data_IF_745568054066
#
_entry.id   IF_745568054066
#
_cell.length_a   1.000
_cell.length_b   1.000
_cell.length_c   1.000
_cell.angle_alpha   90.00
_cell.angle_beta   90.00
_cell.angle_gamma   90.00
#
_symmetry.space_group_name_H-M   'P 1'
#
loop_
_entity.id
_entity.type
_entity.pdbx_description
1 polymer ?
#
# COMPACT_ATOMS: atom_id res chain seq x y z
N UNK A 1 -17.85 14.78 -7.08
CA UNK A 1 -16.01 13.89 -6.67
C UNK A 1 -15.40 14.57 -8.16
N UNK A 2 -14.04 15.36 -8.25
CA UNK A 2 -13.43 14.81 -9.76
C UNK A 2 -13.55 13.83 -10.35
N UNK A 3 -13.90 13.97 -11.07
CA UNK A 3 -13.56 12.76 -12.65
C UNK A 3 -13.26 13.27 -14.03
N UNK A 4 -12.78 12.38 -14.46
CA UNK A 4 -12.54 11.92 -16.13
C UNK A 4 -13.46 11.62 -16.14
N UNK A 5 -14.24 11.74 -17.78
CA UNK A 5 -15.11 10.57 -18.63
C UNK A 5 -14.40 9.49 -19.22
N UNK A 6 -13.20 10.46 -19.78
CA UNK A 6 -12.33 9.55 -20.89
C UNK A 6 -10.76 9.53 -20.87
N UNK A 7 -10.16 8.82 -21.54
CA UNK A 7 -8.57 9.01 -21.05
C UNK A 7 -7.90 9.94 -22.03
N UNK A 8 -7.09 10.66 -21.23
CA UNK A 8 -6.43 11.94 -21.72
C UNK A 8 -4.63 12.00 -21.68
N UNK A 9 -4.38 12.61 -23.20
CA UNK A 9 -2.72 12.38 -23.10
C UNK A 9 -2.62 11.56 -24.23
N UNK A 10 -1.52 10.87 -24.20
CA UNK A 10 -0.89 10.75 -25.01
C UNK A 10 -1.91 8.68 -25.57
N UNK A 11 -2.74 8.92 -26.93
CA UNK A 11 -3.46 8.00 -27.23
C UNK A 11 -4.20 7.74 -26.73
N UNK A 12 -5.27 8.90 -25.62
CA UNK A 12 -6.56 9.00 -25.04
C UNK A 12 -7.39 9.59 -26.17
N UNK A 13 -8.63 9.48 -25.52
CA UNK A 13 -9.73 9.91 -26.32
C UNK A 13 -10.02 11.54 -25.85
N UNK A 14 -8.95 11.70 -25.05
CA UNK A 14 -8.35 13.65 -24.92
C UNK A 14 -9.92 14.21 -25.06
N UNK A 15 -11.55 14.17 -24.55
CA UNK A 15 -12.39 15.18 -24.57
C UNK A 15 -11.49 16.34 -23.71
N UNK A 16 -12.23 17.61 -24.42
CA UNK A 16 -11.68 18.41 -23.68
C UNK A 16 -11.81 19.30 -22.36
N UNK A 17 -13.03 18.70 -22.03
CA UNK A 17 -12.91 18.73 -20.40
C UNK A 17 -12.38 18.19 -19.43
N UNK A 18 -11.74 16.70 -19.68
CA UNK A 18 -11.39 15.91 -19.15
C UNK A 18 -9.54 16.61 -19.32
N UNK A 19 -9.49 17.30 -20.54
CA UNK A 19 -8.67 17.51 -20.64
C UNK A 19 -8.16 18.42 -20.25
N UNK A 20 -8.80 19.66 -20.02
CA UNK A 20 -8.48 20.80 -18.65
C UNK A 20 -8.69 20.65 -17.13
N UNK A 21 -9.22 19.41 -16.80
CA UNK A 21 -9.59 19.51 -15.70
C UNK A 21 -8.14 18.98 -15.31
N UNK A 22 -7.53 17.59 -16.21
CA UNK A 22 -6.05 17.23 -16.25
C UNK A 22 -4.80 18.49 -16.52
N UNK A 23 -5.02 19.36 -16.73
CA UNK A 23 -3.93 20.50 -17.10
C UNK A 23 -4.19 21.15 -15.72
N UNK A 24 -5.04 21.34 -15.15
CA UNK A 24 -5.51 22.57 -14.30
C UNK A 24 -5.04 21.86 -12.68
N UNK A 25 -5.02 20.16 -12.40
CA UNK A 25 -4.73 19.24 -11.61
C UNK A 25 -2.89 19.51 -11.57
N UNK A 26 -2.29 19.47 -12.70
CA UNK A 26 -0.75 19.23 -12.92
C UNK A 26 -0.74 21.17 -13.05
N UNK A 27 -1.10 21.98 -13.11
CA UNK A 27 -0.71 23.38 -12.73
C UNK A 27 -0.60 23.38 -11.78
N UNK A 28 -1.68 22.97 -10.89
CA UNK A 28 -2.03 23.24 -9.25
C UNK A 28 -0.99 22.49 -8.72
N UNK A 29 -0.78 20.85 -8.93
CA UNK A 29 0.63 20.41 -8.45
C UNK A 29 1.55 20.81 -8.74
N UNK A 30 1.98 21.64 -9.76
CA UNK A 30 3.78 22.86 -9.94
C UNK A 30 3.74 23.77 -9.30
N UNK A 31 2.13 24.38 -8.88
CA UNK A 31 2.54 25.64 -7.79
C UNK A 31 2.59 26.94 -9.04
N UNK A 32 2.62 26.65 -10.29
CA UNK A 32 2.49 27.55 -11.34
C UNK A 32 1.79 27.25 -12.45
N UNK A 33 1.28 28.37 -13.60
CA UNK A 33 0.84 28.18 -14.86
C UNK A 33 1.88 27.92 -15.84
N UNK A 34 2.30 26.53 -15.71
CA UNK A 34 3.10 25.86 -17.45
C UNK A 34 2.51 25.17 -18.52
N UNK A 35 0.89 25.16 -18.07
CA UNK A 35 0.27 24.92 -19.33
C UNK A 35 -0.65 25.51 -19.45
N UNK A 36 -1.36 26.40 -20.69
CA UNK A 36 -2.47 26.19 -20.55
C UNK A 36 -3.69 25.58 -20.50
N UNK A 37 -5.07 26.08 -20.13
CA UNK A 37 -6.21 25.33 -19.72
C UNK A 37 -6.85 25.24 -20.87
N UNK A 38 -6.62 24.81 -22.06
CA UNK A 38 -6.85 24.76 -23.35
C UNK A 38 -7.97 23.70 -24.08
N UNK A 39 -7.64 22.69 -23.00
CA UNK A 39 -8.58 21.48 -23.57
C UNK A 39 -7.86 20.92 -24.44
N UNK A 40 -6.62 20.82 -24.97
CA UNK A 40 -5.99 19.98 -25.61
C UNK A 40 -5.01 19.61 -25.24
N UNK A 41 -4.84 18.56 -25.41
CA UNK A 41 -3.88 17.22 -25.19
C UNK A 41 -2.64 17.16 -26.22
N UNK A 42 -1.87 18.40 -26.37
CA UNK A 42 -0.79 18.99 -27.20
C UNK A 42 0.67 18.14 -26.14
N UNK A 43 1.80 18.67 -27.07
CA UNK A 43 2.98 18.27 -26.56
C UNK A 43 3.28 18.69 -25.61
N UNK A 44 2.82 19.75 -24.85
CA UNK A 44 3.11 20.49 -23.51
C UNK A 44 2.09 19.65 -22.36
N UNK A 45 1.16 19.25 -23.16
CA UNK A 45 0.24 18.74 -21.76
C UNK A 45 0.76 17.35 -21.69
N UNK A 46 1.53 16.47 -22.88
CA UNK A 46 1.68 15.17 -22.97
C UNK A 46 2.85 14.68 -22.18
N UNK A 47 3.88 16.19 -22.40
CA UNK A 47 5.24 16.48 -21.71
C UNK A 47 4.60 16.39 -20.15
N UNK A 48 4.17 17.19 -19.38
CA UNK A 48 4.12 17.26 -18.26
C UNK A 48 3.24 16.36 -17.62
N UNK A 49 2.81 15.42 -18.22
CA UNK A 49 2.09 14.25 -17.87
C UNK A 49 3.04 12.88 -17.48
N UNK A 50 3.87 12.90 -18.53
CA UNK A 50 5.33 11.97 -18.52
C UNK A 50 5.86 12.34 -16.98
N UNK A 51 6.08 13.83 -16.97
CA UNK A 51 7.19 14.81 -16.07
C UNK A 51 6.55 14.47 -14.27
N UNK A 52 5.35 14.45 -14.46
CA UNK A 52 4.49 13.93 -13.14
C UNK A 52 4.29 12.32 -12.89
N UNK A 53 4.29 11.65 -13.74
CA UNK A 53 4.54 9.86 -13.95
C UNK A 53 5.96 10.21 -13.14
N UNK A 54 7.15 10.47 -14.17
CA UNK A 54 8.21 9.89 -13.81
C UNK A 54 9.04 10.43 -11.73
N UNK A 55 7.92 11.78 -11.94
CA UNK A 55 8.08 12.09 -10.57
C UNK A 55 7.58 11.18 -9.29
N UNK A 56 6.81 10.99 -9.74
CA UNK A 56 5.68 10.08 -8.47
C UNK A 56 5.77 8.66 -8.66
N UNK A 57 5.72 8.28 -9.85
CA UNK A 57 6.08 6.87 -9.79
C UNK A 57 7.58 6.12 -10.53
N UNK A 58 8.18 6.36 -9.49
CA UNK A 58 9.87 5.72 -10.20
C UNK A 58 10.56 4.76 -10.55
N UNK A 59 9.76 3.66 -9.92
CA UNK A 59 9.58 2.28 -10.98
C UNK A 59 8.64 2.22 -12.29
N UNK A 60 7.75 3.26 -12.29
CA UNK A 60 7.23 3.16 -13.66
C UNK A 60 7.54 4.05 -14.90
N UNK A 61 7.35 2.66 -16.23
CA UNK A 61 7.85 3.51 -17.79
C UNK A 61 7.03 4.70 -17.79
N UNK A 62 6.88 5.96 -17.71
CA UNK A 62 6.04 7.14 -18.14
C UNK A 62 5.31 6.83 -19.52
N UNK A 63 4.12 6.53 -19.44
CA UNK A 63 3.11 6.16 -20.87
C UNK A 63 2.27 7.58 -21.35
N UNK A 64 2.18 8.58 -20.86
CA UNK A 64 2.07 10.19 -21.06
C UNK A 64 0.42 9.68 -20.92
N UNK A 65 0.11 8.78 -20.25
CA UNK A 65 -1.54 8.92 -20.60
C UNK A 65 -2.59 9.07 -19.22
N UNK A 66 -3.41 9.58 -19.03
CA UNK A 66 -4.23 9.77 -17.84
C UNK A 66 -5.60 8.78 -17.99
N UNK A 67 -6.03 7.04 -17.34
CA UNK A 67 -7.27 6.58 -17.53
C UNK A 67 -7.80 7.13 -16.34
N UNK A 68 -9.50 7.12 -16.75
CA UNK A 68 -10.52 7.32 -15.50
C UNK A 68 -9.95 6.30 -14.26
N UNK A 69 -10.17 6.72 -13.26
CA UNK A 69 -9.86 5.92 -12.06
C UNK A 69 -8.14 5.17 -12.07
N UNK A 70 -7.61 5.67 -13.02
CA UNK A 70 -6.02 5.07 -13.24
C UNK A 70 -5.43 5.73 -12.44
N UNK A 71 -3.85 4.54 -12.33
CA UNK A 71 -2.82 5.58 -11.16
C UNK A 71 -2.22 6.63 -11.31
N UNK A 72 -2.41 7.32 -12.44
CA UNK A 72 -1.84 8.86 -12.42
C UNK A 72 -2.97 9.75 -12.26
N UNK A 73 -3.99 9.47 -12.33
CA UNK A 73 -5.47 10.57 -12.02
C UNK A 73 -5.41 10.42 -10.36
N UNK A 74 -5.73 9.26 -10.19
CA UNK A 74 -5.72 9.19 -8.62
C UNK A 74 -4.58 9.55 -7.55
N UNK A 75 -3.18 9.90 -8.51
CA UNK A 75 -2.47 10.02 -7.75
C UNK A 75 -2.39 11.55 -7.94
N UNK A 76 -3.16 12.24 -8.86
CA UNK A 76 -2.70 13.43 -9.00
C UNK A 76 -3.78 14.17 -7.75
N UNK A 77 -5.25 13.25 -7.88
CA UNK A 77 -6.30 13.77 -6.42
C UNK A 77 -5.20 13.40 -5.43
N UNK A 78 -4.75 12.63 -4.97
CA UNK A 78 -3.80 12.86 -3.49
C UNK A 78 -3.45 14.00 -3.13
N UNK A 79 -2.80 14.96 -3.88
CA UNK A 79 -2.28 16.40 -4.06
C UNK A 79 -3.28 17.07 -3.55
N UNK A 80 -4.69 16.69 -3.45
CA UNK A 80 -5.97 17.70 -3.07
C UNK A 80 -6.36 17.17 -2.18
N UNK A 81 -6.54 17.91 -0.96
CA UNK A 81 -8.18 17.35 -0.01
C UNK A 81 -9.26 17.64 -0.28
N UNK A 82 -10.39 17.02 0.09
CA UNK A 82 -11.55 17.47 -0.24
C UNK A 82 -12.07 18.66 -0.64
N UNK A 83 -11.68 19.60 0.31
CA UNK A 83 -12.05 21.14 0.50
C UNK A 83 -11.77 21.90 -1.12
N UNK A 84 -10.24 21.00 -1.68
CA UNK A 84 -9.74 21.39 -2.51
C UNK A 84 -10.22 21.23 -3.78
N UNK A 85 -10.09 20.12 -3.62
CA UNK A 85 -11.30 19.18 -4.80
C UNK A 85 -12.68 19.35 -5.13
N UNK A 86 -13.12 20.01 -3.96
CA UNK A 86 -14.69 20.76 -3.84
C UNK A 86 -14.63 21.78 -4.39
N UNK A 87 -13.52 23.36 -3.99
CA UNK A 87 -13.44 23.75 -4.53
C UNK A 87 -12.82 23.98 -6.62
N UNK A 88 -12.04 23.05 -6.99
CA UNK A 88 -11.84 22.81 -8.05
C UNK A 88 -12.87 22.68 -8.84
N UNK A 89 -13.94 21.22 -8.33
CA UNK A 89 -14.79 21.06 -9.13
C UNK A 89 -16.22 21.89 -8.89
N UNK A 90 -16.39 23.03 -8.08
CA UNK A 90 -16.78 24.17 -8.41
C UNK A 90 -16.56 25.43 -9.03
N UNK A 91 -15.25 25.43 -8.92
CA UNK A 91 -15.27 26.32 -9.81
C UNK A 91 -15.12 25.96 -11.56
N UNK A 92 -14.80 24.29 -12.22
CA UNK A 92 -15.13 23.94 -13.36
C UNK A 92 -16.81 24.17 -13.84
N UNK A 93 -17.79 23.53 -12.84
CA UNK A 93 -19.15 24.00 -12.84
C UNK A 93 -19.29 25.77 -13.07
N UNK A 94 -18.74 26.33 -13.04
CA UNK A 94 -19.53 27.97 -12.95
C UNK A 94 -19.12 28.49 -13.97
N UNK A 95 -18.00 27.36 -15.09
CA UNK A 95 -17.94 28.49 -16.33
C UNK A 95 -16.50 29.56 -16.25
N UNK A 96 -16.10 29.25 -15.18
CA UNK A 96 -15.19 30.86 -14.87
C UNK A 96 -13.97 30.57 -15.08
N UNK A 97 -13.49 31.42 -15.52
CA UNK A 97 -11.68 30.77 -15.62
C UNK A 97 -10.65 30.23 -15.01
N UNK A 98 -10.67 28.69 -14.90
CA UNK A 98 -9.87 28.24 -13.88
C UNK A 98 -9.13 29.08 -12.86
N UNK A 99 -9.37 28.55 -11.53
CA UNK A 99 -8.79 29.65 -10.24
C UNK A 99 -7.42 28.45 -10.29
N UNK A 100 -6.99 28.39 -10.86
CA UNK A 100 -5.20 27.49 -10.05
C UNK A 100 -4.89 27.81 -8.79
N UNK A 101 -5.34 27.10 -8.29
CA UNK A 101 -4.68 26.97 -6.81
C UNK A 101 -3.07 27.04 -6.33
N UNK A 102 -2.71 27.98 -5.93
CA UNK A 102 -1.71 28.03 -5.12
C UNK A 102 -1.27 26.80 -4.13
N UNK A 103 -0.95 25.71 -4.61
CA UNK A 103 -1.12 24.86 -3.39
C UNK A 103 0.69 24.20 -3.35
N UNK A 104 1.17 24.12 -2.12
CA UNK A 104 2.50 23.48 -2.90
C UNK A 104 2.18 22.78 -2.67
N UNK A 105 3.46 21.96 -3.34
CA UNK A 105 2.48 20.08 -4.12
C UNK A 105 3.20 19.21 -2.81
N UNK A 106 2.25 19.34 -1.78
CA UNK A 106 2.17 18.21 -0.49
C UNK A 106 1.39 17.38 -0.68
N UNK A 107 1.52 15.59 -0.64
CA UNK A 107 0.91 14.67 -0.67
C UNK A 107 0.05 14.67 0.87
N UNK A 108 -1.29 15.08 0.74
CA UNK A 108 -2.36 15.35 1.80
C UNK A 108 -2.53 13.88 2.41
N UNK A 109 -1.97 13.41 3.35
CA UNK A 109 -2.30 11.78 4.04
C UNK A 109 -3.00 12.20 4.99
N UNK A 110 -3.07 12.66 5.92
CA UNK A 110 -3.78 13.19 7.13
C UNK A 110 -5.56 12.35 7.50
N UNK A 111 -5.62 12.73 6.69
CA UNK A 111 -7.11 11.71 6.63
C UNK A 111 -7.58 10.53 6.39
N UNK A 112 -6.29 9.93 6.20
CA UNK A 112 -5.79 8.40 6.13
C UNK A 112 -5.43 7.73 7.58
N UNK A 113 -5.93 6.90 8.19
CA UNK A 113 -5.79 6.39 9.05
C UNK A 113 -5.01 4.90 9.16
N UNK A 114 -3.78 4.42 9.58
CA UNK A 114 -3.45 3.62 9.36
C UNK A 114 -3.09 3.34 11.48
N UNK A 115 -3.97 2.03 11.98
CA UNK A 115 -3.62 1.71 13.10
C UNK A 115 -3.27 0.41 13.23
N UNK A 116 -2.45 0.46 14.29
CA UNK A 116 -2.11 -1.52 14.78
C UNK A 116 -3.50 -1.84 15.76
N UNK A 117 -3.37 -2.96 15.48
CA UNK A 117 -4.46 -3.85 15.98
C UNK A 117 -4.13 -3.91 17.63
N UNK A 118 -5.28 -3.90 18.92
CA UNK A 118 -5.27 -3.59 19.60
C UNK A 118 -4.25 -4.06 20.31
N UNK A 119 -3.72 -5.31 20.21
CA UNK A 119 -3.34 -6.49 21.05
C UNK A 119 -1.49 -6.39 20.83
N UNK A 120 -1.17 -5.53 19.68
CA UNK A 120 -0.32 -5.43 19.36
C UNK A 120 0.80 -4.61 19.83
N UNK A 121 1.60 -5.18 21.13
CA UNK A 121 2.75 -4.73 21.98
C UNK A 121 3.32 -3.12 21.45
N UNK A 122 3.43 -1.87 22.43
CA UNK A 122 4.13 -0.89 21.68
C UNK A 122 5.48 -0.80 20.97
N UNK A 123 6.32 -1.73 21.43
CA UNK A 123 7.39 -2.32 21.04
C UNK A 123 7.59 -2.83 19.51
N UNK A 124 6.36 -3.44 19.50
CA UNK A 124 5.86 -3.58 18.20
C UNK A 124 5.40 -3.11 17.05
N UNK A 125 4.97 -1.44 17.32
CA UNK A 125 4.34 -0.73 16.23
C UNK A 125 5.36 0.38 16.09
N UNK A 126 6.93 -0.96 15.23
CA UNK A 126 7.39 -0.29 15.16
C UNK A 126 8.41 0.64 13.11
N UNK A 127 6.65 0.18 12.56
CA UNK A 127 6.87 0.49 10.97
C UNK A 127 6.84 2.15 10.81
N UNK A 128 8.01 2.26 10.01
CA UNK A 128 8.67 3.20 9.71
C UNK A 128 7.57 4.14 9.24
N UNK A 129 7.47 5.24 9.30
CA UNK A 129 6.74 6.79 8.40
C UNK A 129 6.48 6.60 7.28
N UNK A 130 7.64 6.10 6.65
CA UNK A 130 7.78 5.90 5.37
C UNK A 130 6.73 4.85 4.57
N UNK A 131 7.19 4.07 5.53
CA UNK A 131 5.99 2.51 5.35
C UNK A 131 4.25 2.78 5.44
N UNK A 132 4.36 3.00 6.33
CA UNK A 132 2.81 4.05 6.78
C UNK A 132 2.37 4.85 5.80
N UNK A 133 3.03 6.16 5.60
CA UNK A 133 2.74 6.96 4.49
C UNK A 133 2.39 6.33 2.37
N UNK A 134 3.22 5.52 2.66
CA UNK A 134 2.90 4.21 1.50
C UNK A 134 1.35 3.87 1.66
N UNK A 135 1.28 3.09 2.87
CA UNK A 135 -0.21 2.30 3.15
C UNK A 135 -0.90 3.49 2.87
N UNK A 136 -1.14 4.97 3.31
CA UNK A 136 -1.91 6.02 3.48
C UNK A 136 -2.35 6.30 1.69
N UNK A 137 -1.13 6.13 1.16
CA UNK A 137 -1.39 6.48 -0.79
C UNK A 137 -1.93 5.28 -1.19
N UNK A 138 -2.00 3.98 -0.96
CA UNK A 138 -2.70 3.14 -1.14
C UNK A 138 -3.92 3.02 -0.70
N UNK A 139 -4.34 3.64 0.44
CA UNK A 139 -6.01 3.89 0.89
C UNK A 139 -6.21 5.08 -0.18
N UNK A 140 -5.42 6.21 -0.13
CA UNK A 140 -6.32 7.34 -1.15
C UNK A 140 -6.54 6.82 -2.55
N UNK A 141 -5.22 6.07 -3.01
CA UNK A 141 -5.99 5.35 -4.43
C UNK A 141 -7.16 4.72 -4.46
N UNK A 142 -7.10 3.69 -3.61
CA UNK A 142 -8.51 2.95 -3.58
C UNK A 142 -9.79 3.52 -3.29
N UNK A 143 -9.77 4.46 -2.55
CA UNK A 143 -11.37 5.16 -1.76
C UNK A 143 -11.40 4.85 -0.54
N UNK A 144 -10.42 4.21 0.04
CA UNK A 144 -10.48 3.95 1.69
C UNK A 144 -9.84 4.76 2.75
N UNK A 145 -10.29 4.51 3.17
CA UNK A 145 -10.07 5.68 4.65
C UNK A 145 -9.11 5.22 5.81
N UNK A 146 -9.36 3.72 5.93
CA UNK A 146 -8.44 3.14 7.31
C UNK A 146 -7.66 2.03 7.21
N UNK A 147 -6.74 1.37 7.53
CA UNK A 147 -6.11 0.35 7.19
C UNK A 147 -5.75 -0.44 8.52
N UNK A 148 -5.48 -1.64 9.12
CA UNK A 148 -5.56 -1.71 10.17
C UNK A 148 -4.43 -2.89 10.35
N UNK A 149 -3.24 -2.82 10.74
CA UNK A 149 -1.53 -3.60 10.44
C UNK A 149 -1.85 -4.18 11.91
N UNK A 150 -1.77 -5.70 11.45
CA UNK A 150 -1.64 -6.81 12.65
C UNK A 150 -0.96 -7.64 12.67
N UNK A 151 0.00 -7.27 11.59
CA UNK A 151 1.43 -7.76 11.86
C UNK A 151 2.39 -6.79 11.81
N UNK A 152 3.72 -7.11 12.62
CA UNK A 152 4.84 -6.49 12.80
C UNK A 152 6.37 -7.64 12.38
N UNK A 153 6.89 -7.23 13.66
CA UNK A 153 7.87 -8.07 14.13
C UNK A 153 7.47 -8.98 15.02
N UNK A 154 7.95 -10.93 14.47
CA UNK A 154 7.56 -11.36 15.53
C UNK A 154 8.63 -12.19 16.20
N UNK A 155 8.64 -12.75 16.86
CA UNK A 155 9.65 -13.76 17.85
C UNK A 155 9.33 -15.12 17.34
N UNK A 156 10.58 -16.01 17.31
CA UNK A 156 10.33 -17.62 17.14
C UNK A 156 9.03 -17.92 17.79
N UNK A 157 8.73 -17.91 19.11
CA UNK A 157 7.81 -18.23 20.53
C UNK A 157 6.13 -17.63 19.06
N UNK A 158 6.22 -16.50 19.25
CA UNK A 158 5.32 -16.00 18.49
C UNK A 158 4.84 -16.27 17.02
N UNK A 159 5.80 -16.94 16.13
CA UNK A 159 5.35 -17.66 14.89
C UNK A 159 4.90 -19.23 15.25
N UNK A 160 5.54 -19.48 16.16
CA UNK A 160 5.61 -20.93 16.69
C UNK A 160 4.10 -21.12 16.46
N UNK A 161 3.39 -20.26 18.17
CA UNK A 161 2.26 -20.07 18.97
C UNK A 161 1.25 -19.83 17.28
N UNK A 162 1.45 -19.24 16.32
CA UNK A 162 0.58 -19.07 15.32
C UNK A 162 0.22 -19.95 14.90
N UNK A 163 1.20 -20.87 14.08
CA UNK A 163 1.39 -22.26 13.34
C UNK A 163 0.79 -23.18 14.22
N UNK A 164 1.32 -23.04 15.20
CA UNK A 164 0.42 -23.97 16.24
C UNK A 164 -1.15 -24.11 16.04
N UNK A 165 -1.50 -22.47 16.00
CA UNK A 165 -3.22 -22.52 16.47
C UNK A 165 -3.59 -22.90 14.93
N UNK A 166 -2.88 -22.51 13.64
CA UNK A 166 -3.42 -22.97 12.74
C UNK A 166 -3.03 -23.94 12.15
N UNK A 167 -2.32 -25.25 12.20
CA UNK A 167 -2.03 -26.45 12.30
C UNK A 167 -3.58 -27.26 12.76
N UNK A 168 -3.83 -26.88 14.39
CA UNK A 168 -4.37 -27.46 15.06
C UNK A 168 -5.83 -27.28 14.30
N UNK A 169 -5.71 -25.86 13.21
CA UNK A 169 -7.34 -25.78 12.69
C UNK A 169 -7.03 -27.04 11.21
N UNK A 170 -6.02 -26.45 10.57
CA UNK A 170 -5.89 -27.61 8.99
C UNK A 170 -4.74 -27.84 8.94
N UNK A 171 -3.94 -28.84 9.51
CA UNK A 171 -2.35 -28.88 9.20
C UNK A 171 -2.20 -29.09 7.92
N UNK A 172 -3.18 -30.06 6.73
CA UNK A 172 -3.17 -30.49 5.89
C UNK A 172 -3.10 -29.19 4.72
N UNK A 173 -4.18 -27.92 5.08
CA UNK A 173 -3.61 -26.64 4.41
C UNK A 173 -2.66 -25.67 4.89
N UNK A 174 -1.62 -25.98 5.68
CA UNK A 174 -0.60 -25.41 6.39
C UNK A 174 0.65 -25.98 5.66
N UNK A 175 0.78 -27.48 5.09
CA UNK A 175 1.75 -27.92 4.59
C UNK A 175 1.43 -27.58 2.88
N UNK A 176 0.43 -27.16 2.27
CA UNK A 176 0.15 -26.38 1.09
C UNK A 176 0.66 -24.99 1.20
N UNK A 177 0.33 -24.35 2.33
CA UNK A 177 0.74 -23.03 2.34
C UNK A 177 2.27 -22.42 2.73
N UNK A 178 2.87 -23.78 3.38
CA UNK A 178 4.04 -23.48 3.62
C UNK A 178 5.52 -23.98 2.29
N UNK A 179 6.71 -23.87 2.51
CA UNK A 179 7.22 -24.56 1.81
C UNK A 179 8.02 -25.75 2.55
N UNK A 180 9.14 -26.12 2.36
CA UNK A 180 9.89 -27.25 3.31
C UNK A 180 10.80 -26.32 4.59
N UNK A 181 10.52 -25.12 4.97
CA UNK A 181 10.86 -24.65 5.75
C UNK A 181 9.79 -25.10 6.81
N UNK A 182 8.64 -24.12 6.63
CA UNK A 182 7.33 -24.44 7.57
C UNK A 182 7.04 -25.54 7.66
N UNK A 183 7.09 -26.55 6.94
CA UNK A 183 6.96 -27.98 6.74
C UNK A 183 8.10 -28.50 7.99
N UNK A 184 9.09 -28.59 8.42
CA UNK A 184 9.96 -29.28 9.28
C UNK A 184 9.07 -28.59 10.68
N UNK A 185 8.81 -27.29 10.78
CA UNK A 185 8.42 -26.87 11.98
C UNK A 185 6.90 -27.46 12.39
N UNK A 186 6.30 -27.61 11.25
CA UNK A 186 4.80 -28.51 11.36
C UNK A 186 4.71 -29.82 11.20
N UNK A 187 5.80 -30.24 10.83
CA UNK A 187 6.67 -31.73 11.12
C UNK A 187 6.69 -32.21 12.96
N UNK A 188 7.42 -31.09 13.04
CA UNK A 188 7.34 -30.99 14.95
C UNK A 188 6.38 -30.98 15.45
N UNK A 189 5.21 -30.06 15.43
CA UNK A 189 4.25 -30.11 15.70
C UNK A 189 3.02 -31.30 15.51
N UNK A 190 3.30 -32.12 14.79
CA UNK A 190 2.69 -33.32 14.09
C UNK A 190 3.36 -34.46 14.99
N UNK A 191 4.36 -34.69 14.99
CA UNK A 191 5.20 -35.48 16.14
C UNK A 191 5.07 -35.14 17.78
N UNK A 192 4.34 -34.18 17.70
CA UNK A 192 4.50 -33.91 19.21
C UNK A 192 2.76 -33.47 19.98
N UNK A 193 1.93 -33.94 18.94
CA UNK A 193 0.39 -33.65 19.44
C UNK A 193 -0.21 -34.16 20.64
N UNK A 194 0.61 -34.76 21.06
CA UNK A 194 0.03 -35.87 22.62
C UNK A 194 1.22 -34.99 23.77
N UNK A 195 1.62 -33.87 23.24
CA UNK A 195 2.23 -33.25 24.53
C UNK A 195 1.04 -31.77 24.69
N UNK A 196 1.81 -31.14 26.14
CA UNK A 196 0.69 -30.04 26.60
C UNK A 196 1.05 -28.74 24.72
N UNK A 197 0.15 -28.31 24.89
CA UNK A 197 0.04 -26.70 23.94
C UNK A 197 1.69 -26.20 24.61
N UNK A 198 1.67 -26.03 25.44
CA UNK A 198 3.03 -25.12 25.64
C UNK A 198 4.26 -25.69 25.47
N UNK A 199 4.53 -27.12 25.60
CA UNK A 199 5.66 -27.81 25.33
C UNK A 199 5.77 -28.00 23.75
N UNK A 200 4.80 -28.23 22.79
CA UNK A 200 4.61 -28.41 21.66
C UNK A 200 5.02 -26.65 21.01
N UNK A 201 4.60 -25.53 21.34
CA UNK A 201 4.98 -24.43 20.68
C UNK A 201 6.37 -23.77 21.25
N UNK A 202 6.89 -24.54 22.58
CA UNK A 202 8.21 -24.25 22.47
C UNK A 202 8.62 -25.24 21.59
N UNK A 203 8.59 -26.47 21.23
CA UNK A 203 9.38 -27.53 20.67
C UNK A 203 9.40 -26.46 19.12
N UNK A 204 8.18 -25.90 18.94
CA UNK A 204 8.59 -25.44 17.68
C UNK A 204 9.32 -24.42 17.19
N UNK A 205 9.43 -23.55 18.73
CA UNK A 205 10.01 -21.95 18.62
C UNK A 205 11.48 -22.57 18.53
N UNK A 206 11.75 -23.38 18.91
CA UNK A 206 13.10 -24.11 19.04
C UNK A 206 13.98 -24.11 17.74
N UNK A 207 13.09 -24.82 16.73
CA UNK A 207 13.17 -25.89 15.59
C UNK A 207 13.41 -24.32 14.36
N UNK A 208 12.42 -23.21 14.52
CA UNK A 208 11.90 -22.13 14.39
C UNK A 208 13.80 -21.68 14.42
N UNK A 209 14.39 -21.32 15.81
CA UNK A 209 15.74 -20.65 16.39
C UNK A 209 16.74 -21.50 15.73
N UNK A 210 16.95 -22.78 15.57
CA UNK A 210 17.72 -24.02 14.91
C UNK A 210 17.80 -23.40 13.81
N UNK A 211 16.90 -23.18 12.63
CA UNK A 211 16.71 -22.92 11.18
C UNK A 211 17.17 -21.32 11.28
N UNK A 212 16.87 -20.83 12.09
CA UNK A 212 17.67 -19.44 11.88
C UNK A 212 18.94 -18.95 11.98
N UNK A 213 19.25 -19.66 12.47
CA UNK A 213 21.03 -20.28 13.50
C UNK A 213 21.57 -20.63 11.97
N UNK A 214 20.94 -21.77 11.65
CA UNK A 214 21.85 -22.09 10.11
C UNK A 214 21.38 -21.42 8.88
N UNK A 215 20.84 -20.24 8.75
CA UNK A 215 20.31 -19.46 7.64
C UNK A 215 19.57 -19.72 7.12
N UNK A 216 18.90 -20.36 7.66
CA UNK A 216 17.30 -21.13 6.71
C UNK A 216 16.43 -20.00 7.52
N UNK A 217 15.86 -19.07 7.56
CA UNK A 217 14.95 -18.14 8.22
C UNK A 217 13.80 -18.36 7.17
N UNK A 218 12.23 -18.87 8.02
CA UNK A 218 10.92 -19.29 7.27
C UNK A 218 10.01 -17.81 7.51
N UNK A 219 10.22 -17.18 8.21
CA UNK A 219 9.43 -16.35 7.81
C UNK A 219 10.24 -14.74 8.00
N UNK A 220 9.92 -13.45 7.07
CA UNK A 220 10.35 -12.43 7.09
C UNK A 220 9.82 -11.61 7.93
N UNK A 221 9.05 -12.07 8.93
CA UNK A 221 8.37 -11.44 10.01
C UNK A 221 9.78 -11.61 11.70
N UNK A 222 10.39 -12.44 11.29
CA UNK A 222 11.58 -13.37 12.09
C UNK A 222 12.58 -12.87 11.97
N UNK A 223 13.04 -11.69 12.16
CA UNK A 223 14.12 -11.02 12.14
C UNK A 223 14.82 -9.94 13.13
N UNK A 224 16.06 -9.81 13.10
CA UNK A 224 16.09 -8.30 14.22
C UNK A 224 15.48 -7.33 14.15
N UNK A 225 15.65 -6.40 15.24
CA UNK A 225 14.74 -4.84 14.98
C UNK A 225 15.76 -4.26 14.06
N UNK A 226 17.09 -4.32 13.87
CA UNK A 226 17.51 -3.61 13.12
C UNK A 226 17.76 -3.79 11.92
N UNK A 227 17.51 -5.37 11.27
CA UNK A 227 17.23 -5.86 10.26
C UNK A 227 15.84 -5.03 9.78
N UNK A 228 14.52 -5.12 10.62
CA UNK A 228 13.22 -4.56 10.76
C UNK A 228 13.04 -3.32 10.32
N UNK A 229 14.32 -2.51 10.53
CA UNK A 229 14.26 -1.28 10.21
C UNK A 229 14.76 -0.77 8.67
N UNK A 230 15.14 -1.67 8.19
CA UNK A 230 16.10 -1.55 6.46
C UNK A 230 14.75 -2.51 5.68
N UNK A 231 14.05 -3.51 6.44
CA UNK A 231 12.89 -3.94 5.62
C UNK A 231 11.67 -4.58 6.32
N UNK A 232 10.85 -3.25 6.45
CA UNK A 232 9.48 -3.47 7.18
C UNK A 232 8.61 -4.45 6.57
N UNK A 233 8.47 -5.36 7.23
CA UNK A 233 7.71 -6.45 6.65
C UNK A 233 6.42 -6.54 7.91
N UNK A 234 4.57 -6.56 7.05
CA UNK A 234 3.81 -5.91 7.45
C UNK A 234 2.34 -6.72 7.25
N UNK A 235 1.61 -7.20 7.99
CA UNK A 235 0.56 -7.57 7.50
C UNK A 235 -0.49 -6.87 8.10
N UNK A 236 -1.27 -6.25 6.91
CA UNK A 236 -2.37 -5.55 6.81
C UNK A 236 -3.93 -6.55 6.90
N UNK A 237 -4.52 -6.61 7.99
CA UNK A 237 -5.54 -7.72 8.19
C UNK A 237 -6.41 -7.19 7.69
N UNK A 238 -7.63 -8.23 6.78
CA UNK A 238 -8.62 -7.86 5.95
C UNK A 238 -9.93 -7.95 6.65
N UNK A 239 -9.81 -8.55 7.88
CA UNK A 239 -11.39 -8.22 8.79
C UNK A 239 -10.91 -7.28 9.75
N UNK A 240 -9.60 -6.99 10.35
CA UNK A 240 -9.90 -5.43 11.29
C UNK A 240 -9.45 -4.57 10.46
N UNK A 241 -9.62 -4.48 9.12
CA UNK A 241 -9.56 -3.01 8.53
C UNK A 241 -11.06 -3.10 7.86
N UNK A 242 -11.99 -4.29 7.51
CA UNK A 242 -13.23 -3.97 7.11
C UNK A 242 -13.71 -3.67 8.57
N UNK A 243 -13.67 -3.63 9.66
CA UNK A 243 -14.22 -3.39 10.84
C UNK A 243 -13.99 -1.91 11.43
N UNK A 244 -12.69 -1.10 10.67
CA UNK A 244 -13.20 0.11 10.81
C UNK A 244 -12.96 0.90 9.51
N UNK A 245 -13.82 0.59 8.33
CA UNK A 245 -13.44 1.19 7.10
C UNK A 245 -15.13 1.00 6.28
N UNK A 246 -15.73 2.11 6.42
CA UNK A 246 -17.24 2.18 5.82
C UNK A 246 -16.56 1.93 4.47
N UNK A 247 -15.62 2.57 3.70
CA UNK A 247 -15.74 2.45 2.23
C UNK A 247 -14.66 1.23 1.99
N UNK A 248 -14.68 -0.51 2.61
CA UNK A 248 -13.86 -1.03 2.68
C UNK A 248 -14.22 -1.44 1.11
N UNK A 249 -12.55 -1.54 0.03
CA UNK A 249 -12.84 -2.64 -0.47
C UNK A 249 -11.50 -3.46 -1.12
N UNK A 250 -11.81 -4.67 -0.81
CA UNK A 250 -10.76 -5.80 -1.13
C UNK A 250 -9.66 -5.67 -1.78
N UNK A 251 -10.49 -5.49 -3.41
CA UNK A 251 -10.04 -5.64 -4.54
C UNK A 251 -9.28 -4.60 -5.21
N UNK A 252 -9.75 -3.14 -4.38
CA UNK A 252 -9.16 -2.28 -4.82
C UNK A 252 -7.52 -1.84 -4.40
N UNK A 253 -7.82 -2.20 -3.14
CA UNK A 253 -6.70 -1.92 -2.09
C UNK A 253 -5.77 -2.97 -2.43
N UNK A 254 -5.75 -4.21 -2.62
CA UNK A 254 -4.91 -5.29 -3.23
C UNK A 254 -4.33 -4.88 -4.68
N UNK A 255 -4.99 -4.24 -5.43
CA UNK A 255 -4.48 -3.64 -6.48
C UNK A 255 -4.02 -2.40 -6.66
N UNK A 256 -4.34 -1.75 -5.70
CA UNK A 256 -3.52 -0.40 -5.08
C UNK A 256 -2.01 -0.68 -4.40
N UNK A 257 -2.11 -1.96 -3.78
CA UNK A 257 -0.65 -2.13 -3.57
C UNK A 257 0.24 -2.91 -4.40
N UNK A 258 -0.40 -3.53 -5.21
CA UNK A 258 0.31 -4.10 -6.76
C UNK A 258 0.87 -3.21 -7.62
N UNK A 259 0.21 -2.10 -7.93
CA UNK A 259 0.29 -1.07 -8.16
C UNK A 259 1.72 -0.15 -7.89
N UNK A 260 1.66 0.35 -6.55
CA UNK A 260 2.53 0.22 -5.44
C UNK A 260 4.10 -0.52 -5.91
N UNK A 261 3.95 -1.62 -6.19
CA UNK A 261 5.30 -2.83 -6.32
C UNK A 261 5.86 -2.06 -7.68
N UNK A 262 4.78 -2.07 -8.70
CA UNK A 262 4.90 -1.67 -10.25
C UNK A 262 5.87 0.00 -10.56
N UNK A 263 5.39 -0.16 -9.34
CA UNK A 263 6.07 1.87 -8.97
C UNK A 263 7.39 1.99 -8.37
N UNK A 264 7.41 0.62 -7.75
CA UNK A 264 8.68 0.86 -6.81
C UNK A 264 8.95 1.00 -5.41
N UNK A 265 8.17 1.37 -4.90
CA UNK A 265 7.57 1.83 -3.27
C UNK A 265 7.44 0.72 -2.38
N UNK A 266 7.09 -0.36 -3.01
CA UNK A 266 6.87 -1.82 -2.13
C UNK A 266 7.82 -2.59 -2.91
N UNK A 267 8.76 -3.40 -2.20
CA UNK A 267 9.53 -4.49 -2.41
C UNK A 267 8.97 -5.80 -2.96
N UNK A 268 7.79 -6.19 -2.04
CA UNK A 268 7.34 -7.13 -2.53
C UNK A 268 5.87 -7.34 -1.81
N UNK A 269 4.85 -7.78 -2.31
CA UNK A 269 3.49 -8.12 -2.27
C UNK A 269 3.16 -9.25 -2.13
N UNK A 270 2.01 -9.54 -1.57
CA UNK A 270 2.11 -11.48 -1.26
C UNK A 270 0.13 -11.14 -0.86
N UNK A 271 -0.73 -11.32 -2.17
CA UNK A 271 -2.07 -11.25 -1.66
C UNK A 271 -2.58 -12.60 -0.97
N UNK A 272 -2.63 -12.55 0.50
CA UNK A 272 -3.39 -13.55 1.10
C UNK A 272 -4.31 -13.20 2.11
N UNK A 273 -5.57 -12.73 0.71
CA UNK A 273 -6.59 -12.33 1.61
C UNK A 273 -7.75 -13.33 1.29
N UNK A 274 -7.42 -14.30 0.60
CA UNK A 274 -7.82 -15.71 0.31
C UNK A 274 -7.59 -17.01 0.64
N UNK A 275 -6.73 -16.67 1.75
CA UNK A 275 -6.01 -17.95 2.68
C UNK A 275 -6.23 -17.79 3.91
N UNK A 276 -5.84 -18.17 5.28
CA UNK A 276 -5.93 -18.47 6.31
C UNK A 276 -5.38 -17.57 7.23
N UNK A 277 -4.58 -16.37 6.87
CA UNK A 277 -4.31 -15.45 7.36
C UNK A 277 -5.29 -14.08 6.97
N UNK A 278 -5.82 -14.22 6.00
CA UNK A 278 -6.76 -13.33 5.76
C UNK A 278 -6.10 -11.55 5.16
N UNK A 279 -4.56 -11.19 5.15
CA UNK A 279 -4.23 -10.07 5.09
C UNK A 279 -3.51 -9.89 3.78
N UNK A 280 -3.55 -8.66 3.59
CA UNK A 280 -2.38 -7.91 2.63
C UNK A 280 -0.54 -8.62 3.27
N UNK A 281 0.15 -8.79 2.69
CA UNK A 281 1.91 -8.67 3.49
C UNK A 281 2.28 -8.09 2.37
N UNK A 282 2.90 -7.10 3.00
CA UNK A 282 3.65 -5.97 2.29
C UNK A 282 5.21 -6.09 3.03
N UNK A 283 6.12 -5.66 1.91
CA UNK A 283 7.42 -5.38 2.36
C UNK A 283 7.74 -4.48 2.43
N UNK A 284 8.20 -3.34 2.95
CA UNK A 284 8.87 -1.92 2.18
C UNK A 284 10.38 -1.70 3.03
N UNK A 285 11.08 -1.11 1.65
CA UNK A 285 12.60 -0.92 2.14
C UNK A 285 12.25 0.77 3.07
N UNK A 286 13.37 0.70 3.84
CA UNK A 286 13.19 2.14 4.62
C UNK A 286 14.02 3.55 4.09
N UNK A 287 14.98 2.96 2.92
CA UNK A 287 14.84 3.71 1.51
C UNK A 287 14.47 4.08 0.76
N UNK A 288 13.18 3.40 0.04
CA UNK A 288 12.12 3.80 -1.07
C UNK A 288 11.61 4.75 -0.33
N UNK A 289 11.59 6.21 -0.26
CA UNK A 289 10.93 7.44 -0.13
C UNK A 289 10.34 7.75 -0.96
N UNK A 290 9.11 8.44 -0.61
CA UNK A 290 8.42 9.31 -1.93
C UNK A 290 9.21 10.47 -2.04
N UNK A 291 9.47 10.73 -3.48
CA UNK A 291 10.27 11.98 -3.95
C UNK A 291 9.08 13.73 -3.83
N UNK A 292 8.64 13.35 -2.73
CA UNK A 292 7.71 14.41 -2.63
C UNK A 292 7.53 14.27 -1.10
N UNK A 293 7.02 16.05 -0.71
CA UNK A 293 7.11 16.34 0.91
C UNK A 293 4.93 15.58 1.32
N UNK A 294 5.29 14.46 2.62
CA UNK A 294 4.10 14.03 2.76
C UNK A 294 3.93 15.34 4.16
N UNK A 295 2.19 15.22 4.33
CA UNK A 295 1.93 16.24 4.95
C UNK A 295 0.98 15.63 5.51
#
# INVERSE_FOLDING_TARGET
MLNISASVGLKGINKENDVKLIQVLLNSFLGKKKLDDDGIAGKNTIREIVAFQRKIMPGWKPDGRVDPKGRTFSSLLAFFNKKEQAKLSSSIKARHKYCMLKAEPKLSLNEYKVTYKHNIPNSKRIVSVNAISIIKLALARSGMKHAVITSTLRTPQEQASIMYRQATNNLKEQYKLYSWKGDKVLKVYEENKDKSRTDVINLMANEIERMKASGHGMSRHIVSEDEYKKLNVIDIGVGSTRAKNETFNKKEFGKRLNELVEEGYIEKYIDETNISNQCWHIEVRSNKKMKVKVI
#
